data_IF_635013752643
#
_entry.id   IF_635013752643
#
_cell.length_a   1.000
_cell.length_b   1.000
_cell.length_c   1.000
_cell.angle_alpha   90.00
_cell.angle_beta   90.00
_cell.angle_gamma   90.00
#
_symmetry.space_group_name_H-M   'P 1'
#
loop_
_entity.id
_entity.type
_entity.pdbx_description
1 polymer ?
#
# COMPACT_ATOMS: atom_id res chain seq x y z
N UNK A 1 15.44 -13.94 7.84
CA UNK A 1 15.25 -15.43 7.02
C UNK A 1 13.71 -15.83 6.59
N UNK A 2 13.48 -16.97 6.01
CA UNK A 2 12.13 -17.24 5.51
C UNK A 2 11.63 -18.20 6.53
N UNK A 3 12.01 -18.64 7.18
CA UNK A 3 11.50 -19.35 9.08
C UNK A 3 11.22 -17.78 9.84
N UNK A 4 11.87 -17.26 9.82
CA UNK A 4 11.54 -16.49 10.82
C UNK A 4 10.47 -15.48 10.17
N UNK A 5 9.97 -15.49 8.37
CA UNK A 5 8.77 -14.65 8.15
C UNK A 5 7.77 -15.44 8.66
N UNK A 6 7.52 -16.60 8.64
CA UNK A 6 6.75 -17.77 8.30
C UNK A 6 6.21 -17.61 9.68
N UNK A 7 7.40 -17.87 11.27
CA UNK A 7 6.92 -17.58 12.40
C UNK A 7 6.54 -16.14 12.75
N UNK A 8 6.57 -15.29 11.66
CA UNK A 8 5.61 -13.76 12.30
C UNK A 8 4.42 -13.87 11.64
N UNK A 9 4.03 -14.59 10.59
CA UNK A 9 2.71 -14.81 10.21
C UNK A 9 2.84 -13.81 8.97
N UNK A 10 3.91 -13.05 8.13
CA UNK A 10 3.84 -11.76 7.03
C UNK A 10 3.08 -12.17 6.35
N UNK A 11 2.76 -11.25 5.73
CA UNK A 11 2.13 -11.36 4.18
C UNK A 11 3.03 -11.96 3.05
N UNK A 12 2.75 -12.53 2.01
CA UNK A 12 3.26 -13.08 0.99
C UNK A 12 2.72 -13.27 -0.40
N UNK A 13 3.53 -13.41 -1.42
CA UNK A 13 2.60 -13.69 -2.59
C UNK A 13 1.42 -13.94 -2.46
N UNK A 14 1.11 -15.15 -1.69
CA UNK A 14 -0.42 -15.75 -2.01
C UNK A 14 -1.26 -14.93 -1.44
N UNK A 15 -1.04 -13.76 -1.10
CA UNK A 15 -2.27 -12.91 0.01
C UNK A 15 -2.42 -11.94 -1.25
N UNK A 16 -1.55 -11.46 -2.43
CA UNK A 16 -1.64 -10.89 -3.43
C UNK A 16 -2.59 -11.42 -4.77
N UNK A 17 -3.38 -10.21 -5.38
CA UNK A 17 -3.63 -10.56 -6.81
C UNK A 17 -3.36 -9.47 -7.82
N UNK A 18 -3.88 -10.17 -9.29
CA UNK A 18 -3.60 -9.81 -10.53
C UNK A 18 -2.24 -9.29 -10.47
N UNK A 19 -1.64 -8.89 -11.96
CA UNK A 19 -0.23 -8.95 -12.14
C UNK A 19 0.00 -8.15 -11.87
N UNK A 20 1.08 -7.98 -10.71
CA UNK A 20 2.08 -6.80 -10.53
C UNK A 20 2.88 -6.16 -11.88
N UNK A 21 3.10 -6.88 -12.99
CA UNK A 21 3.66 -6.26 -13.92
C UNK A 21 3.04 -5.04 -14.29
N UNK A 22 1.52 -5.11 -14.47
CA UNK A 22 0.45 -4.64 -15.30
C UNK A 22 -0.87 -3.71 -14.02
N UNK A 23 -0.56 -4.07 -13.35
CA UNK A 23 -1.41 -3.32 -12.40
C UNK A 23 -1.17 -1.67 -11.71
N UNK A 24 -1.58 -0.98 -12.42
CA UNK A 24 -1.83 0.47 -11.29
C UNK A 24 -1.98 0.31 -10.10
N UNK A 25 -1.16 0.77 -9.24
CA UNK A 25 -1.42 0.81 -7.86
C UNK A 25 -1.91 1.70 -7.02
N UNK A 26 -2.29 3.16 -7.67
CA UNK A 26 -3.29 3.88 -7.48
C UNK A 26 -4.86 3.66 -6.44
N UNK A 27 -4.62 4.21 -5.46
CA UNK A 27 -5.97 3.54 -4.66
C UNK A 27 -6.15 2.26 -4.03
N UNK A 28 -4.77 1.63 -4.07
CA UNK A 28 -4.63 -0.13 -3.94
C UNK A 28 -4.36 0.06 -2.56
N UNK A 29 -4.06 -0.67 -1.46
CA UNK A 29 -3.42 -1.64 -0.35
C UNK A 29 -2.08 -2.50 -1.12
N UNK A 30 -0.69 -2.04 -0.81
CA UNK A 30 -0.35 -2.75 -1.57
C UNK A 30 0.93 -3.82 -0.14
N UNK A 31 1.39 -4.45 -0.72
CA UNK A 31 2.18 -5.57 0.60
C UNK A 31 3.39 -5.23 0.14
N UNK A 32 4.12 -4.69 1.39
CA UNK A 32 5.88 -4.17 1.01
C UNK A 32 6.29 -5.59 1.36
N UNK A 33 6.98 -5.95 0.80
CA UNK A 33 7.87 -7.10 1.10
C UNK A 33 8.98 -7.34 1.86
N UNK A 34 8.94 -8.44 3.08
CA UNK A 34 10.08 -7.96 3.99
C UNK A 34 11.18 -7.85 3.77
N UNK A 35 11.83 -7.74 2.85
CA UNK A 35 13.47 -7.99 2.59
C UNK A 35 13.64 -6.74 2.57
N UNK A 36 12.01 -5.70 2.54
CA UNK A 36 12.60 -3.43 2.34
C UNK A 36 12.81 -3.57 3.93
N UNK A 37 12.69 -4.41 4.99
CA UNK A 37 12.31 -3.77 6.41
C UNK A 37 13.10 -4.66 7.10
N UNK A 38 13.34 -3.78 7.87
CA UNK A 38 14.55 -4.78 9.11
C UNK A 38 13.90 -5.39 10.00
N UNK A 39 14.35 -6.72 10.16
CA UNK A 39 13.65 -7.86 10.74
C UNK A 39 13.22 -7.04 12.30
N UNK A 40 13.59 -6.14 12.62
CA UNK A 40 13.08 -5.70 14.36
C UNK A 40 12.03 -4.82 13.41
N UNK A 41 11.31 -4.80 12.52
CA UNK A 41 10.45 -4.21 11.86
C UNK A 41 9.21 -4.76 11.23
N UNK A 42 9.83 -6.37 11.40
CA UNK A 42 8.36 -7.11 10.69
C UNK A 42 7.59 -7.42 11.62
N UNK A 43 6.26 -7.29 10.72
CA UNK A 43 4.78 -7.26 11.02
C UNK A 43 3.97 -6.75 10.21
N UNK A 44 2.69 -7.18 10.31
CA UNK A 44 2.13 -7.54 9.37
C UNK A 44 1.79 -5.76 9.13
N UNK A 45 1.56 -4.90 10.37
CA UNK A 45 1.25 -3.62 10.54
C UNK A 45 2.17 -2.57 9.92
N UNK A 46 3.73 -2.84 9.45
CA UNK A 46 4.51 -2.37 8.59
C UNK A 46 4.24 -2.95 6.95
N UNK A 47 3.96 -4.17 6.62
CA UNK A 47 3.45 -4.15 5.48
C UNK A 47 2.38 -3.84 4.67
N UNK A 48 1.51 -3.32 5.15
CA UNK A 48 0.28 -2.82 4.40
C UNK A 48 0.20 -1.21 3.98
N UNK A 49 0.40 -0.88 3.09
CA UNK A 49 0.65 0.31 2.33
C UNK A 49 -0.50 0.95 1.65
N UNK A 50 -1.14 1.93 1.85
CA UNK A 50 -2.37 2.95 0.99
C UNK A 50 -1.63 3.27 -0.16
N UNK A 51 -1.95 3.41 -1.19
CA UNK A 51 -0.57 4.08 -2.45
C UNK A 51 -1.92 5.75 -2.78
N UNK A 52 -1.37 6.59 -2.55
CA UNK A 52 -1.86 7.55 -3.00
C UNK A 52 -1.47 8.22 -4.46
N UNK A 53 -0.43 7.91 -4.68
CA UNK A 53 -0.09 8.37 -6.21
C UNK A 53 1.34 8.37 -6.47
N UNK A 54 2.37 8.81 -7.25
CA UNK A 54 3.46 8.64 -7.56
C UNK A 54 4.00 7.80 -8.94
N UNK A 55 4.73 8.09 -9.67
CA UNK A 55 5.17 7.40 -11.06
C UNK A 55 4.97 5.92 -10.98
N UNK A 56 5.61 5.43 -9.84
CA UNK A 56 5.48 4.23 -9.55
C UNK A 56 4.25 3.19 -9.47
N UNK A 57 3.35 3.88 -9.23
CA UNK A 57 1.95 3.50 -9.34
C UNK A 57 1.72 2.96 -10.48
N UNK A 58 2.13 3.51 -11.96
CA UNK A 58 1.84 2.98 -13.05
C UNK A 58 2.78 1.88 -13.31
N UNK A 59 2.00 1.10 -13.98
CA UNK A 59 3.53 -0.08 -14.39
C UNK A 59 4.78 0.00 -15.27
N UNK A 60 4.32 1.06 -16.16
CA UNK A 60 5.04 1.14 -17.08
C UNK A 60 5.96 2.59 -16.91
N UNK A 61 5.99 3.49 -16.13
CA UNK A 61 6.63 4.37 -16.49
C UNK A 61 7.75 4.14 -15.66
N UNK A 62 8.78 5.32 -16.41
CA UNK A 62 10.05 4.94 -15.74
C UNK A 62 10.31 5.39 -14.43
N UNK A 63 9.62 6.48 -13.95
CA UNK A 63 9.58 6.35 -12.60
C UNK A 63 8.83 5.58 -12.26
N UNK A 64 9.64 5.22 -10.38
CA UNK A 64 9.31 4.05 -9.69
C UNK A 64 8.41 4.18 -8.40
N UNK A 65 8.70 5.58 -7.98
CA UNK A 65 8.30 6.21 -7.14
C UNK A 65 6.76 6.12 -6.47
N UNK A 66 6.39 5.28 -5.53
CA UNK A 66 4.99 5.41 -4.76
C UNK A 66 4.81 6.10 -3.49
N UNK A 67 4.03 7.07 -3.43
CA UNK A 67 3.43 8.03 -2.01
C UNK A 67 2.94 7.15 -1.74
N UNK A 68 2.73 6.50 -0.36
CA UNK A 68 1.77 5.98 0.59
C UNK A 68 1.53 6.26 2.14
N UNK A 69 0.83 5.50 2.55
CA UNK A 69 0.47 5.73 3.61
C UNK A 69 0.74 4.30 4.49
N UNK A 70 1.49 3.63 5.69
CA UNK A 70 1.07 2.62 6.57
C UNK A 70 -0.25 2.58 6.92
N UNK A 71 -0.50 1.58 7.08
CA UNK A 71 -2.27 1.50 7.37
C UNK A 71 -1.78 1.16 9.37
N UNK A 72 -0.67 0.18 9.39
CA UNK A 72 -0.43 0.35 10.95
C UNK A 72 -0.47 1.52 11.62
N UNK A 73 0.40 2.30 11.50
CA UNK A 73 1.02 3.47 12.19
C UNK A 73 0.66 4.77 11.22
N UNK A 74 0.04 4.66 10.08
CA UNK A 74 -0.51 6.08 9.85
C UNK A 74 0.72 6.87 9.35
N UNK A 75 1.99 6.51 8.94
CA UNK A 75 3.13 7.32 8.47
C UNK A 75 3.26 7.10 7.10
N UNK A 76 4.06 8.59 6.36
CA UNK A 76 3.38 8.43 5.21
C UNK A 76 5.19 8.17 4.71
N UNK A 77 4.86 8.03 3.54
CA UNK A 77 6.93 7.49 2.93
C UNK A 77 6.35 7.43 1.67
N UNK A 78 7.44 7.44 0.58
CA UNK A 78 8.03 6.98 -0.82
C UNK A 78 8.79 5.47 -0.65
N UNK A 79 8.06 4.33 -1.38
CA UNK A 79 8.68 3.35 -1.90
C UNK A 79 8.89 3.07 -3.30
N UNK A 80 10.12 2.36 -3.49
CA UNK A 80 9.79 1.96 -5.46
C UNK A 80 9.04 1.11 -5.52
N UNK A 81 8.43 1.12 -6.60
CA UNK A 81 7.12 0.28 -7.00
C UNK A 81 7.59 -1.17 -6.53
N UNK A 82 9.09 -1.76 -6.91
CA UNK A 82 9.58 -2.87 -6.77
C UNK A 82 9.95 -3.27 -5.45
N UNK A 83 9.54 -2.46 -4.13
CA UNK A 83 9.88 -2.85 -3.31
C UNK A 83 8.35 -3.86 -2.35
N UNK A 84 7.39 -3.57 -3.44
CA UNK A 84 6.17 -4.35 -3.00
C UNK A 84 6.04 -5.55 -3.52
N UNK A 85 5.31 -6.29 -2.92
CA UNK A 85 4.80 -7.80 -3.25
C UNK A 85 3.80 -7.73 -4.38
N UNK A 86 3.06 -7.04 -4.27
CA UNK A 86 1.64 -6.70 -4.82
C UNK A 86 0.63 -6.55 -4.17
N UNK A 87 -0.53 -6.30 -5.20
CA UNK A 87 -1.61 -5.71 -4.11
C UNK A 87 -1.98 -6.88 -3.51
N UNK A 88 -3.07 -6.28 -2.34
CA UNK A 88 -3.40 -7.23 -0.93
C UNK A 88 -4.83 -7.46 -1.94
N UNK A 89 -4.74 -9.17 -1.55
CA UNK A 89 -6.34 -9.44 -2.02
C UNK A 89 -7.30 -8.98 -0.83
N UNK A 90 -8.62 -8.31 -0.96
CA UNK A 90 -9.25 -7.49 -0.03
C UNK A 90 -9.84 -9.01 1.36
N UNK A 91 -10.00 -10.10 0.56
CA UNK A 91 -10.03 -11.33 1.83
C UNK A 91 -9.39 -11.34 2.87
N UNK A 92 -8.47 -10.86 2.56
CA UNK A 92 -6.97 -10.97 3.53
C UNK A 92 -6.75 -9.59 4.60
N UNK A 93 -7.47 -8.70 4.01
CA UNK A 93 -7.23 -7.26 4.63
C UNK A 93 -7.59 -7.19 6.21
N UNK A 94 -7.15 -6.88 7.45
CA UNK A 94 -7.03 -7.49 8.40
C UNK A 94 -8.50 -6.15 8.69
N UNK A 95 -8.90 -6.91 10.33
CA UNK A 95 -9.57 -5.88 10.61
C UNK A 95 -8.99 -4.31 11.13
N UNK A 96 -8.24 -4.83 11.83
CA UNK A 96 -7.12 -3.46 12.29
C UNK A 96 -6.75 -2.51 11.00
N UNK A 97 -6.59 -2.94 9.70
CA UNK A 97 -6.38 -2.20 8.82
C UNK A 97 -7.95 -1.61 8.39
N UNK A 98 -9.18 -1.80 8.21
CA UNK A 98 -10.01 -1.34 7.88
C UNK A 98 -10.59 0.24 8.12
N UNK A 99 -10.07 0.78 9.30
CA UNK A 99 -10.04 2.18 9.63
C UNK A 99 -9.31 3.25 9.02
N UNK A 100 -8.19 2.82 8.76
CA UNK A 100 -7.24 3.45 8.41
C UNK A 100 -7.59 3.39 7.52
N UNK A 101 -8.20 2.43 6.70
CA UNK A 101 -8.46 2.38 5.21
C UNK A 101 -9.33 3.47 4.43
N UNK A 102 -10.43 2.75 5.53
CA UNK A 102 -11.56 4.05 5.05
C UNK A 102 -11.37 5.29 5.41
N UNK A 103 -11.03 5.83 6.44
CA UNK A 103 -10.38 7.05 6.94
C UNK A 103 -9.52 8.09 5.56
N UNK A 104 -8.45 6.98 5.15
CA UNK A 104 -7.65 7.88 3.83
C UNK A 104 -8.15 7.33 2.42
N UNK A 105 -9.42 6.93 2.29
CA UNK A 105 -10.02 6.77 0.56
C UNK A 105 -11.05 8.03 1.03
N UNK A 106 -11.64 8.50 1.93
CA UNK A 106 -12.71 8.97 2.51
C UNK A 106 -11.91 10.60 2.13
N UNK A 107 -10.65 10.83 3.02
CA UNK A 107 -9.93 12.67 2.81
C UNK A 107 -9.27 12.05 1.05
N UNK A 108 -9.19 11.29 0.44
CA UNK A 108 -9.41 11.25 -0.83
C UNK A 108 -10.29 11.93 -1.74
N UNK A 109 -11.25 11.29 -1.37
CA UNK A 109 -12.81 11.61 -2.06
C UNK A 109 -13.11 13.27 -1.70
N UNK A 110 -12.70 13.67 -0.49
CA UNK A 110 -13.25 14.87 -0.02
C UNK A 110 -11.86 15.74 -1.13
N UNK A 111 -10.69 15.41 -0.80
CA UNK A 111 -9.35 16.40 -1.89
C UNK A 111 -10.05 16.59 -3.13
N UNK A 112 -10.56 15.42 -3.75
CA UNK A 112 -10.37 15.23 -5.20
C UNK A 112 -11.55 16.41 -5.68
N UNK A 113 -12.82 16.36 -5.49
CA UNK A 113 -13.60 17.34 -5.84
C UNK A 113 -13.57 18.25 -5.11
N UNK A 114 -12.80 18.91 -4.55
CA UNK A 114 -12.55 20.12 -4.21
C UNK A 114 -11.84 21.33 -4.79
N UNK A 115 -11.65 20.81 -6.06
CA UNK A 115 -11.69 21.63 -6.95
C UNK A 115 -12.46 21.92 -7.52
N UNK A 116 -13.21 21.67 -7.10
CA UNK A 116 -14.06 22.19 -7.34
C UNK A 116 -14.94 22.67 -7.08
N UNK A 117 -14.80 22.83 -6.69
CA UNK A 117 -14.91 23.02 -6.63
C UNK A 117 -15.59 23.19 -6.16
N UNK A 118 -15.81 23.43 -5.89
CA UNK A 118 -15.90 23.34 -5.64
C UNK A 118 -15.89 24.48 -5.08
N UNK A 119 -16.02 24.17 -5.79
CA UNK A 119 -16.28 24.86 -4.86
C UNK A 119 -16.23 25.55 -4.69
N UNK A 120 -16.12 25.75 -4.83
CA UNK A 120 -16.65 25.80 -4.87
C UNK A 120 -16.84 26.59 -5.01
N UNK A 121 -17.15 26.66 -5.29
CA UNK A 121 -17.08 26.98 -5.10
C UNK A 121 -17.37 27.65 -5.02
#
# INVERSE_FOLDING_TARGET
>A
SRKAVQALNLFGAEHCVGDRAEQDYTGKVLVLSPDTLKESCWSQENQLWYAHDGFGCSPHTIGRSVRCTCLGDGEMTRWNRNEFIGVLDDKFLPEWAKPKLAELQAQEQTDAPTMGGMNMK
#
